data_IF_475685313058
#
_entry.id   IF_475685313058
#
_cell.length_a   1.000
_cell.length_b   1.000
_cell.length_c   1.000
_cell.angle_alpha   90.00
_cell.angle_beta   90.00
_cell.angle_gamma   90.00
#
_symmetry.space_group_name_H-M   'P 1'
#
loop_
_entity.id
_entity.type
_entity.pdbx_description
1 polymer ?
#
# COMPACT_ATOMS: atom_id res chain seq x y z
N UNK A 1 -6.95 -63.69 13.24
CA UNK A 1 -6.77 -64.12 12.48
C UNK A 1 -5.22 -63.62 11.60
N UNK A 2 -3.96 -64.77 11.70
CA UNK A 2 -3.02 -64.12 11.35
C UNK A 2 -2.67 -63.68 9.90
N UNK A 3 -2.43 -62.70 9.87
CA UNK A 3 -2.14 -62.20 8.52
C UNK A 3 -0.68 -62.61 7.67
N UNK A 4 -0.93 -63.16 6.94
CA UNK A 4 0.27 -64.18 6.19
C UNK A 4 0.93 -62.83 5.11
N UNK A 5 2.55 -62.58 5.70
CA UNK A 5 3.21 -61.87 4.32
C UNK A 5 3.07 -61.95 3.10
N UNK A 6 2.71 -61.07 2.18
CA UNK A 6 3.02 -61.02 1.06
C UNK A 6 4.30 -61.28 0.44
N UNK A 7 4.54 -62.23 -0.65
CA UNK A 7 6.06 -62.39 -0.43
C UNK A 7 6.27 -61.68 -2.26
N UNK A 8 5.98 -60.60 -2.36
CA UNK A 8 6.24 -59.80 -3.67
C UNK A 8 7.21 -58.81 -2.93
N UNK A 9 7.93 -58.40 -4.27
CA UNK A 9 9.40 -57.61 -3.95
C UNK A 9 8.31 -56.39 -4.10
N UNK A 10 9.26 -55.33 -3.08
CA UNK A 10 8.62 -53.81 -3.12
C UNK A 10 8.44 -53.56 -4.71
N UNK A 11 8.75 -53.68 -5.47
CA UNK A 11 9.15 -53.35 -6.94
C UNK A 11 7.69 -54.17 -7.88
N UNK A 12 7.22 -54.92 -7.38
CA UNK A 12 6.00 -55.55 -8.12
C UNK A 12 4.49 -54.67 -6.95
N UNK A 13 5.08 -54.83 -5.87
CA UNK A 13 3.64 -53.67 -4.91
C UNK A 13 4.12 -52.46 -6.13
N UNK A 14 5.00 -51.75 -5.91
CA UNK A 14 4.78 -50.51 -7.01
C UNK A 14 4.40 -50.37 -8.13
N UNK A 15 4.76 -51.64 -8.97
CA UNK A 15 4.15 -51.50 -10.00
C UNK A 15 2.85 -51.57 -10.42
N UNK A 16 2.12 -52.44 -9.05
CA UNK A 16 0.48 -52.32 -9.28
C UNK A 16 -0.36 -51.90 -8.62
N UNK A 17 0.11 -50.53 -7.95
CA UNK A 17 -0.45 -49.81 -7.56
C UNK A 17 -0.75 -48.15 -7.75
N UNK A 18 0.62 -47.88 -8.29
CA UNK A 18 0.96 -46.73 -8.47
C UNK A 18 0.97 -46.21 -10.28
N UNK A 19 -0.25 -45.67 -10.76
CA UNK A 19 0.00 -45.06 -12.55
C UNK A 19 1.67 -44.16 -12.53
N UNK A 20 1.57 -44.09 -13.85
CA UNK A 20 3.07 -43.27 -13.99
C UNK A 20 2.48 -41.68 -13.60
N UNK A 21 1.47 -41.59 -13.61
CA UNK A 21 0.87 -39.64 -13.70
C UNK A 21 1.02 -39.93 -12.09
N UNK A 22 0.73 -40.70 -11.20
CA UNK A 22 1.23 -40.26 -10.02
C UNK A 22 2.81 -40.31 -9.56
N UNK A 23 3.82 -41.14 -9.95
CA UNK A 23 5.16 -41.13 -9.88
C UNK A 23 5.72 -39.48 -10.36
N UNK A 24 4.92 -39.27 -11.65
CA UNK A 24 5.29 -37.42 -11.82
C UNK A 24 4.66 -36.75 -10.90
N UNK A 25 3.50 -37.20 -10.36
CA UNK A 25 3.11 -35.75 -9.57
C UNK A 25 3.93 -35.87 -8.57
N UNK A 26 4.53 -36.73 -7.69
CA UNK A 26 5.37 -37.55 -7.35
C UNK A 26 6.87 -36.51 -7.32
N UNK A 27 7.25 -36.56 -8.76
CA UNK A 27 8.61 -36.47 -8.80
C UNK A 27 8.69 -34.62 -9.14
N UNK A 28 7.35 -33.99 -9.62
CA UNK A 28 6.98 -32.89 -9.73
C UNK A 28 6.06 -31.90 -8.31
N UNK A 29 5.92 -32.43 -7.28
CA UNK A 29 5.84 -32.04 -6.09
C UNK A 29 7.82 -31.34 -5.70
N UNK A 30 7.36 -30.01 -5.98
CA UNK A 30 8.01 -29.16 -5.92
C UNK A 30 9.13 -29.19 -5.24
N UNK A 31 10.41 -29.94 -5.24
CA UNK A 31 12.11 -29.42 -4.89
C UNK A 31 12.37 -28.39 -4.81
N UNK A 32 11.88 -27.09 -4.69
CA UNK A 32 12.20 -25.79 -5.14
C UNK A 32 11.87 -24.88 -4.19
N UNK A 33 12.13 -24.82 -3.37
CA UNK A 33 12.46 -24.76 -2.20
C UNK A 33 13.09 -25.37 -1.01
N UNK A 34 14.82 -25.20 -1.04
CA UNK A 34 15.31 -25.54 0.30
C UNK A 34 14.69 -24.93 1.24
N UNK A 35 14.59 -25.66 2.53
CA UNK A 35 13.88 -25.55 4.04
C UNK A 35 14.71 -24.79 4.37
N UNK A 36 14.62 -23.59 3.91
CA UNK A 36 15.15 -22.06 4.57
C UNK A 36 14.37 -22.60 6.03
N UNK A 37 15.82 -22.70 6.98
CA UNK A 37 15.54 -22.57 8.63
C UNK A 37 14.50 -21.57 8.75
N UNK A 38 13.65 -22.12 9.77
CA UNK A 38 12.56 -21.33 10.75
C UNK A 38 13.36 -19.97 10.93
N UNK A 39 14.50 -19.78 11.35
CA UNK A 39 14.98 -18.90 11.96
C UNK A 39 15.98 -17.67 10.92
N UNK A 40 15.88 -17.87 9.37
CA UNK A 40 15.83 -17.42 8.62
C UNK A 40 14.81 -16.65 7.88
N UNK A 41 13.77 -17.66 7.90
CA UNK A 41 12.57 -17.07 7.31
C UNK A 41 11.97 -15.78 8.43
N UNK A 42 12.10 -15.69 9.53
CA UNK A 42 11.90 -15.07 10.54
C UNK A 42 12.65 -14.02 10.21
N UNK A 43 13.88 -13.89 10.36
CA UNK A 43 14.79 -12.71 9.73
C UNK A 43 14.75 -11.94 8.15
N UNK A 44 13.92 -12.91 7.06
CA UNK A 44 13.70 -11.85 6.00
C UNK A 44 12.70 -11.10 6.93
N UNK A 45 11.13 -11.87 7.14
CA UNK A 45 10.10 -11.12 7.34
C UNK A 45 10.24 -9.98 8.20
N UNK A 46 11.07 -10.05 9.27
CA UNK A 46 11.82 -8.90 9.99
C UNK A 46 12.04 -7.92 8.83
N UNK A 47 12.75 -8.13 8.20
CA UNK A 47 13.81 -7.36 7.42
C UNK A 47 12.86 -6.60 6.36
N UNK A 48 11.68 -7.43 5.99
CA UNK A 48 10.91 -6.78 4.89
C UNK A 48 9.92 -6.07 5.90
N UNK A 49 9.19 -6.18 6.89
CA UNK A 49 8.61 -5.34 7.80
C UNK A 49 9.13 -4.22 8.03
N UNK A 50 10.25 -4.23 8.04
CA UNK A 50 10.76 -3.00 9.16
C UNK A 50 11.24 -2.02 7.76
N UNK A 51 11.25 -2.53 6.72
CA UNK A 51 11.62 -1.38 5.07
C UNK A 51 10.10 -0.68 5.13
N UNK A 52 9.23 -1.66 5.18
CA UNK A 52 7.90 -1.61 5.03
C UNK A 52 7.28 0.10 6.15
N UNK A 53 8.11 -0.42 7.46
CA UNK A 53 7.77 0.78 8.34
C UNK A 53 8.29 1.75 7.57
N UNK A 54 9.81 1.84 7.59
CA UNK A 54 10.65 3.27 6.96
C UNK A 54 9.97 3.60 5.70
N UNK A 55 9.21 2.92 4.75
CA UNK A 55 8.21 3.81 3.37
C UNK A 55 7.16 4.24 4.21
N UNK A 56 6.42 4.07 5.17
CA UNK A 56 5.26 4.26 5.54
C UNK A 56 5.53 5.57 6.05
N UNK A 57 6.65 5.54 7.16
CA UNK A 57 7.05 7.09 7.66
C UNK A 57 7.80 7.97 6.84
N UNK A 58 8.72 7.92 5.87
CA UNK A 58 8.73 8.87 4.92
C UNK A 58 7.27 9.32 4.13
N UNK A 59 6.81 8.83 3.67
CA UNK A 59 5.04 8.79 2.94
C UNK A 59 4.20 9.80 4.57
N UNK A 60 5.00 9.73 5.72
CA UNK A 60 4.27 10.74 6.74
C UNK A 60 3.06 10.24 7.23
N UNK A 61 2.99 8.70 6.84
CA UNK A 61 1.99 7.63 7.41
C UNK A 61 3.05 7.13 8.52
N UNK A 62 2.02 7.04 9.63
CA UNK A 62 2.17 6.83 11.05
C UNK A 62 1.63 5.32 11.17
N UNK A 63 2.67 4.46 10.85
CA UNK A 63 2.92 3.13 11.66
C UNK A 63 1.83 2.84 12.44
N UNK A 64 2.21 3.69 13.58
CA UNK A 64 1.76 3.71 14.86
C UNK A 64 -0.04 3.33 15.13
N UNK A 65 -0.29 4.19 13.91
CA UNK A 65 -2.18 4.84 13.94
C UNK A 65 -2.68 3.98 13.16
N UNK A 66 -1.89 2.61 11.97
CA UNK A 66 -2.29 1.69 11.77
C UNK A 66 -2.73 0.29 12.61
N UNK A 67 -1.36 -0.01 13.50
CA UNK A 67 -1.36 -1.00 14.36
C UNK A 67 -2.40 -1.08 15.28
N UNK A 68 -2.55 0.55 15.93
CA UNK A 68 -3.81 1.19 16.39
C UNK A 68 -5.28 0.65 15.92
N UNK A 69 -5.33 1.14 15.22
CA UNK A 69 -6.37 0.80 13.88
C UNK A 69 -7.13 -0.23 13.76
N UNK A 70 -5.64 -1.21 13.71
CA UNK A 70 -6.18 -3.18 13.08
C UNK A 70 -6.14 -3.53 14.85
N UNK A 71 -6.37 -2.97 16.16
CA UNK A 71 -6.39 -3.34 17.24
C UNK A 71 -5.30 -4.13 17.34
N UNK A 72 -3.88 -4.08 17.25
CA UNK A 72 -2.68 -5.19 17.57
C UNK A 72 -1.95 -4.77 19.05
N UNK A 73 -1.98 -3.58 19.11
CA UNK A 73 -1.56 -2.49 19.94
C UNK A 73 -2.69 -1.35 20.12
N UNK A 74 -2.88 -0.90 21.65
CA UNK A 74 -3.03 0.03 21.95
C UNK A 74 -2.39 1.20 21.92
N UNK A 75 -2.75 2.76 22.02
CA UNK A 75 -1.82 3.72 21.80
C UNK A 75 -1.09 4.11 23.34
N UNK A 76 -1.42 3.58 24.42
CA UNK A 76 -0.24 3.40 25.36
C UNK A 76 0.55 2.39 25.14
N UNK A 77 0.12 1.53 24.24
CA UNK A 77 1.24 0.97 24.11
C UNK A 77 2.48 0.84 22.99
N UNK A 78 1.88 1.19 22.09
CA UNK A 78 2.78 2.51 20.92
C UNK A 78 3.40 3.43 21.55
N UNK A 79 3.12 4.22 22.63
CA UNK A 79 4.24 5.18 23.00
C UNK A 79 5.04 4.52 23.66
N UNK A 80 4.78 3.14 24.79
CA UNK A 80 6.08 2.27 25.23
C UNK A 80 6.71 1.85 24.44
N UNK A 81 6.58 1.48 23.14
CA UNK A 81 7.34 0.57 22.14
C UNK A 81 8.33 2.08 21.54
N UNK A 82 7.76 2.99 21.30
CA UNK A 82 8.61 3.90 20.61
C UNK A 82 9.33 4.25 21.34
N UNK A 83 9.32 4.50 22.71
CA UNK A 83 10.54 5.01 24.01
C UNK A 83 11.42 3.61 24.04
N UNK A 84 10.75 2.17 23.93
CA UNK A 84 11.69 1.33 23.75
C UNK A 84 12.80 1.48 22.58
N UNK A 85 12.19 1.61 21.59
CA UNK A 85 13.15 1.90 20.11
C UNK A 85 14.25 2.51 20.29
N UNK A 86 13.58 4.23 20.90
CA UNK A 86 14.25 4.92 21.05
C UNK A 86 15.52 4.49 21.86
N UNK A 87 15.56 4.35 22.71
CA UNK A 87 16.58 3.26 24.09
C UNK A 87 17.30 2.77 23.93
N UNK A 88 16.79 1.70 23.00
CA UNK A 88 17.44 0.04 22.74
C UNK A 88 18.08 -0.22 21.45
N UNK A 89 17.50 0.84 20.60
CA UNK A 89 17.51 0.67 19.12
C UNK A 89 17.17 -0.66 18.33
N UNK A 90 16.56 -1.08 19.58
CA UNK A 90 15.91 -2.64 19.02
C UNK A 90 14.58 -2.08 17.49
N UNK A 91 14.41 -3.10 16.48
CA UNK A 91 13.71 -3.21 15.55
C UNK A 91 11.41 -2.92 15.81
N UNK A 92 11.03 -2.72 15.08
CA UNK A 92 9.56 -2.46 15.39
C UNK A 92 9.13 -4.07 15.55
N UNK A 93 9.39 -4.75 14.51
CA UNK A 93 8.79 -6.17 14.51
C UNK A 93 9.56 -6.64 15.67
N UNK A 94 10.53 -6.55 16.16
CA UNK A 94 11.66 -7.67 17.30
C UNK A 94 10.42 -6.90 18.59
N UNK A 95 10.30 -5.95 18.43
CA UNK A 95 9.45 -5.54 19.93
C UNK A 95 8.00 -5.81 19.74
N UNK A 96 7.02 -5.71 18.94
CA UNK A 96 5.57 -6.71 18.32
C UNK A 96 6.20 -8.05 19.20
N UNK A 97 6.93 -8.68 18.59
CA UNK A 97 6.89 -10.63 18.79
C UNK A 97 7.49 -10.23 20.48
N UNK A 98 8.90 -9.35 21.07
CA UNK A 98 8.96 -9.74 22.75
C UNK A 98 7.79 -9.08 23.68
N UNK A 99 6.93 -8.36 23.09
CA UNK A 99 5.88 -8.10 24.46
C UNK A 99 4.88 -9.18 23.92
N UNK A 100 4.67 -9.76 23.17
CA UNK A 100 3.98 -10.39 22.71
C UNK A 100 2.20 -9.94 22.10
N UNK A 101 2.54 -8.68 20.80
CA UNK A 101 1.60 -7.94 20.51
C UNK A 101 1.38 -9.09 19.62
N UNK A 102 1.99 -9.81 18.73
CA UNK A 102 1.92 -10.62 17.93
C UNK A 102 3.10 -11.86 17.72
N UNK A 103 2.27 -13.33 17.18
CA UNK A 103 3.31 -14.11 17.04
C UNK A 103 4.27 -13.95 16.18
N UNK A 104 5.53 -14.49 16.40
CA UNK A 104 6.12 -14.72 15.30
C UNK A 104 5.95 -14.94 13.73
N UNK A 105 4.90 -16.46 13.78
CA UNK A 105 3.93 -16.84 12.51
C UNK A 105 3.37 -15.09 11.71
N UNK A 106 2.91 -14.53 12.77
CA UNK A 106 1.66 -13.64 12.57
C UNK A 106 2.60 -12.28 11.52
N UNK A 107 3.87 -12.42 11.66
CA UNK A 107 4.46 -11.05 11.09
C UNK A 107 4.39 -11.04 9.87
N UNK A 108 4.16 -11.94 8.81
CA UNK A 108 4.37 -12.14 7.75
C UNK A 108 2.82 -11.94 7.21
N UNK A 109 1.98 -12.03 7.47
CA UNK A 109 0.51 -11.61 7.09
C UNK A 109 0.54 -10.22 7.93
N UNK A 110 0.93 -9.76 8.67
CA UNK A 110 1.05 -8.16 9.10
C UNK A 110 1.35 -7.26 8.11
N UNK A 111 2.66 -8.15 7.40
CA UNK A 111 3.15 -7.30 6.56
C UNK A 111 2.86 -6.95 5.60
N UNK A 112 1.88 -8.21 4.87
CA UNK A 112 0.92 -8.12 3.80
C UNK A 112 -0.28 -7.78 4.20
N UNK A 113 -1.16 -7.73 5.13
CA UNK A 113 -1.76 -7.00 4.95
C UNK A 113 -1.96 -5.33 5.06
N UNK A 114 -0.57 -4.80 5.84
CA UNK A 114 -0.25 -3.71 5.53
C UNK A 114 -0.07 -2.89 4.47
N UNK A 115 0.98 -4.15 3.71
CA UNK A 115 1.01 -3.60 2.58
C UNK A 115 -0.06 -3.72 1.19
N UNK A 116 -0.84 -4.42 1.67
CA UNK A 116 -2.12 -4.37 1.02
C UNK A 116 -3.40 -3.28 1.21
N UNK A 117 -3.32 -2.81 2.31
CA UNK A 117 -3.67 -1.78 2.77
C UNK A 117 -3.52 -0.38 2.24
N UNK A 118 -1.71 -0.52 2.11
CA UNK A 118 -0.98 0.77 1.15
C UNK A 118 -1.45 0.54 -0.24
N UNK A 119 -1.72 -0.78 -1.36
CA UNK A 119 -1.99 -0.49 -2.37
C UNK A 119 -2.98 -0.42 -2.69
N UNK A 120 -4.43 -0.67 -1.37
CA UNK A 120 -5.35 0.08 -1.28
C UNK A 120 -6.06 0.91 -1.30
N UNK A 121 -5.19 2.01 -0.25
CA UNK A 121 -5.22 3.23 -0.06
C UNK A 121 -4.38 4.20 -1.03
N UNK A 122 -3.89 3.73 -1.77
CA UNK A 122 -3.13 4.16 -2.76
C UNK A 122 -3.79 4.09 -3.92
N UNK A 123 -4.67 3.35 -4.02
CA UNK A 123 -6.21 3.34 -5.09
C UNK A 123 -7.54 3.95 -4.63
N UNK A 124 -7.51 3.91 -2.99
CA UNK A 124 -8.72 4.65 -2.27
C UNK A 124 -8.44 6.32 -1.51
N UNK A 125 -7.15 6.08 -1.27
CA UNK A 125 -6.82 7.61 -1.91
C UNK A 125 -7.11 8.26 -2.95
N UNK A 126 -8.09 8.80 -3.82
CA UNK A 126 -8.05 9.86 -4.21
C UNK A 126 -7.96 10.10 -5.59
N UNK A 127 -8.08 8.89 -6.34
CA UNK A 127 -8.28 8.98 -8.10
C UNK A 127 -9.17 9.98 -8.26
N UNK A 128 -9.03 10.92 -8.84
CA UNK A 128 -9.88 12.10 -9.31
C UNK A 128 -11.42 11.59 -9.88
N UNK A 129 -11.78 10.67 -10.51
CA UNK A 129 -12.40 9.37 -10.62
C UNK A 129 -13.25 9.35 -9.15
N UNK A 130 -12.98 9.01 -8.52
CA UNK A 130 -13.68 8.34 -7.26
C UNK A 130 -14.01 9.17 -6.51
N UNK A 131 -13.66 10.49 -6.29
CA UNK A 131 -13.65 12.21 -5.64
C UNK A 131 -15.02 12.47 -6.40
N UNK A 132 -14.85 11.71 -8.10
CA UNK A 132 -16.33 12.49 -8.53
C UNK A 132 -17.09 11.68 -8.96
N UNK A 133 -17.12 10.48 -8.70
CA UNK A 133 -18.39 9.58 -8.11
C UNK A 133 -18.74 9.72 -7.00
N UNK A 134 -18.35 9.82 -5.55
CA UNK A 134 -18.63 10.02 -4.68
C UNK A 134 -19.49 11.03 -4.41
N UNK A 135 -18.73 12.45 -5.13
CA UNK A 135 -19.23 13.72 -4.87
C UNK A 135 -20.61 13.92 -5.90
N UNK A 136 -21.05 12.50 -6.35
CA UNK A 136 -21.97 12.94 -7.59
C UNK A 136 -22.41 13.16 -8.91
N UNK A 137 -20.97 13.91 -9.23
CA UNK A 137 -20.61 14.64 -10.18
C UNK A 137 -20.53 13.99 -11.67
N UNK A 138 -20.28 12.90 -11.64
CA UNK A 138 -19.83 11.85 -12.78
C UNK A 138 -20.57 10.62 -12.28
N UNK A 139 -21.05 9.89 -13.25
CA UNK A 139 -21.83 8.74 -13.30
C UNK A 139 -20.90 7.42 -13.73
N UNK A 140 -20.89 6.37 -13.54
CA UNK A 140 -20.17 5.33 -13.78
C UNK A 140 -20.02 5.40 -15.33
N UNK A 141 -21.30 5.40 -16.13
CA UNK A 141 -20.95 5.36 -17.83
C UNK A 141 -19.90 6.79 -18.29
N UNK A 142 -19.98 7.80 -17.45
CA UNK A 142 -19.32 9.04 -18.14
C UNK A 142 -17.94 8.58 -17.42
N UNK A 143 -17.61 8.22 -16.46
CA UNK A 143 -15.94 7.65 -16.42
C UNK A 143 -15.29 6.76 -17.15
N UNK A 144 -15.83 5.81 -17.20
CA UNK A 144 -16.20 4.91 -18.01
C UNK A 144 -15.52 5.47 -19.43
N UNK A 145 -16.28 6.48 -20.09
CA UNK A 145 -16.62 6.84 -21.56
C UNK A 145 -15.16 8.41 -21.57
N UNK A 146 -15.03 8.71 -20.31
CA UNK A 146 -13.62 9.63 -20.03
C UNK A 146 -12.50 8.77 -20.08
N UNK A 147 -12.66 7.61 -19.53
CA UNK A 147 -11.42 6.94 -19.23
C UNK A 147 -11.15 5.87 -20.83
N UNK A 148 -12.35 5.97 -21.26
CA UNK A 148 -12.06 5.24 -23.30
C UNK A 148 -11.14 5.91 -23.69
N UNK A 149 -11.59 7.61 -23.55
CA UNK A 149 -10.54 8.60 -24.19
C UNK A 149 -9.54 8.88 -23.91
N UNK A 150 -9.25 8.94 -22.37
CA UNK A 150 -8.02 8.79 -22.26
C UNK A 150 -7.10 7.56 -22.66
N UNK A 151 -7.51 7.08 -22.91
CA UNK A 151 -6.44 5.73 -23.33
C UNK A 151 -6.84 5.62 -24.66
N UNK A 152 -7.29 6.19 -25.14
CA UNK A 152 -7.58 5.94 -26.89
C UNK A 152 -6.39 7.53 -27.38
N UNK A 153 -6.02 8.43 -26.54
CA UNK A 153 -5.81 9.61 -27.35
C UNK A 153 -4.26 9.65 -26.29
N UNK A 154 -4.27 9.42 -25.21
CA UNK A 154 -2.83 9.05 -24.19
C UNK A 154 -2.79 10.24 -23.58
N UNK A 155 -4.09 10.57 -23.32
CA UNK A 155 -4.05 12.23 -22.29
C UNK A 155 -4.75 11.58 -21.28
N UNK A 156 -4.92 12.30 -19.93
CA UNK A 156 -4.76 12.19 -18.86
C UNK A 156 -6.39 12.42 -18.03
N UNK A 157 -6.89 11.35 -17.15
CA UNK A 157 -8.19 11.13 -17.06
C UNK A 157 -9.13 12.67 -17.05
N UNK A 158 -8.51 13.43 -15.58
CA UNK A 158 -8.81 15.02 -15.50
C UNK A 158 -8.30 15.92 -17.10
N UNK A 159 -8.15 15.52 -17.79
CA UNK A 159 -7.85 16.23 -19.59
C UNK A 159 -9.42 15.86 -19.93
N UNK A 160 -9.29 14.36 -20.14
CA UNK A 160 -9.96 14.22 -20.65
C UNK A 160 -11.65 14.09 -20.50
N UNK A 161 -12.02 14.48 -19.11
CA UNK A 161 -13.50 14.76 -18.04
C UNK A 161 -13.56 16.56 -18.56
N UNK A 162 -12.45 17.14 -19.04
CA UNK A 162 -12.59 18.45 -19.04
C UNK A 162 -12.90 18.86 -20.83
N UNK A 163 -12.30 17.95 -21.23
CA UNK A 163 -12.08 18.09 -23.18
C UNK A 163 -13.79 17.46 -23.75
N UNK A 164 -14.35 16.63 -22.51
CA UNK A 164 -15.52 16.01 -23.24
C UNK A 164 -16.84 16.92 -22.26
N UNK A 165 -16.54 18.31 -22.02
CA UNK A 165 -17.56 19.22 -20.95
C UNK A 165 -18.55 18.37 -20.32
N UNK A 166 -17.43 17.21 -19.40
CA UNK A 166 -18.44 16.42 -18.78
C UNK A 166 -18.46 17.26 -16.97
N UNK A 167 -17.36 17.83 -16.79
CA UNK A 167 -17.21 18.53 -15.65
C UNK A 167 -16.79 19.95 -16.14
N UNK A 168 -16.83 21.13 -15.29
CA UNK A 168 -15.83 22.55 -15.42
C UNK A 168 -14.78 22.42 -14.56
N UNK A 169 -13.85 23.17 -14.93
CA UNK A 169 -12.64 23.52 -14.00
C UNK A 169 -13.17 24.12 -12.72
N UNK A 170 -13.99 25.53 -12.43
CA UNK A 170 -14.33 25.85 -11.73
C UNK A 170 -15.23 24.89 -10.32
N UNK A 171 -15.77 23.84 -11.05
CA UNK A 171 -16.83 22.82 -10.06
C UNK A 171 -15.37 21.69 -9.75
N UNK A 172 -14.35 21.15 -10.22
CA UNK A 172 -13.29 20.49 -9.81
C UNK A 172 -12.42 21.44 -8.52
N UNK A 173 -12.53 22.57 -8.53
CA UNK A 173 -11.87 23.10 -7.91
C UNK A 173 -12.17 23.18 -6.69
N UNK A 174 -13.88 23.30 -6.73
CA UNK A 174 -14.82 23.52 -5.39
C UNK A 174 -14.64 22.05 -4.83
N UNK A 175 -14.80 21.19 -5.74
CA UNK A 175 -14.97 19.48 -5.08
C UNK A 175 -13.77 19.15 -4.22
N UNK A 176 -12.50 19.58 -4.45
CA UNK A 176 -11.19 19.10 -4.44
C UNK A 176 -11.12 20.64 -2.61
N UNK A 177 -11.56 21.96 -2.86
CA UNK A 177 -11.77 22.60 -1.89
C UNK A 177 -12.17 21.75 -0.34
N UNK A 178 -13.32 21.30 -1.21
CA UNK A 178 -14.50 20.71 -0.02
C UNK A 178 -13.35 19.66 0.61
N UNK A 179 -12.90 18.41 -0.72
CA UNK A 179 -12.57 17.36 -0.21
C UNK A 179 -11.18 17.64 0.91
N UNK A 180 -10.43 18.53 0.62
CA UNK A 180 -9.01 18.36 1.05
C UNK A 180 -8.76 19.26 2.26
N UNK A 181 -9.84 20.13 2.88
CA UNK A 181 -10.08 21.23 3.38
C UNK A 181 -9.59 22.55 3.15
N UNK A 182 -9.38 22.88 1.64
CA UNK A 182 -8.43 24.16 1.03
C UNK A 182 -8.87 25.27 1.44
N UNK A 183 -8.66 26.63 2.10
CA UNK A 183 -9.49 27.23 2.35
C UNK A 183 -9.68 28.23 1.10
N UNK A 184 -8.48 28.20 0.24
CA UNK A 184 -9.16 29.05 -1.12
C UNK A 184 -8.59 28.80 -2.47
N UNK A 185 -9.03 28.75 -3.33
CA UNK A 185 -8.62 28.69 -4.60
C UNK A 185 -8.42 29.80 -4.94
N UNK A 186 -7.55 30.12 -5.81
CA UNK A 186 -7.18 31.41 -5.88
C UNK A 186 -6.59 31.65 -7.50
N UNK A 187 -7.31 32.80 -7.70
CA UNK A 187 -6.88 32.69 -9.25
C UNK A 187 -6.18 33.51 -9.69
N UNK A 188 -4.79 32.77 -10.48
CA UNK A 188 -3.49 33.94 -10.15
C UNK A 188 -3.41 35.07 -11.13
N UNK A 189 -4.80 35.01 -12.36
CA UNK A 189 -4.87 36.47 -13.08
C UNK A 189 -5.29 38.05 -11.80
N UNK A 190 -5.53 37.33 -11.30
CA UNK A 190 -5.91 38.59 -10.10
C UNK A 190 -5.57 38.32 -8.70
N UNK A 191 -4.67 37.37 -8.65
CA UNK A 191 -3.98 37.46 -7.24
C UNK A 191 -3.30 38.46 -6.76
N UNK A 192 -3.23 38.72 -5.83
CA UNK A 192 -2.00 39.89 -5.35
C UNK A 192 -0.75 38.72 -4.59
N UNK A 193 0.08 38.84 -5.34
CA UNK A 193 1.35 37.79 -4.82
C UNK A 193 2.62 38.64 -4.40
N UNK A 194 3.40 38.27 -3.00
CA UNK A 194 3.62 38.66 -2.74
C UNK A 194 5.13 38.74 -2.87
N UNK A 195 5.80 39.25 -3.35
CA UNK A 195 7.10 38.78 -4.41
C UNK A 195 8.20 38.39 -3.68
N UNK A 196 8.32 39.06 -2.03
CA UNK A 196 9.14 38.61 -1.15
C UNK A 196 8.92 37.31 -0.60
N UNK A 197 7.84 36.48 -1.19
CA UNK A 197 7.91 35.24 -0.37
C UNK A 197 7.61 34.19 -1.35
N UNK A 198 7.58 34.48 -3.07
CA UNK A 198 8.44 34.04 -3.64
C UNK A 198 9.65 33.47 -4.13
N UNK A 199 10.44 34.34 -3.53
CA UNK A 199 12.09 33.79 -2.95
C UNK A 199 12.01 33.11 -1.70
N UNK A 200 11.46 32.39 -1.12
CA UNK A 200 11.30 31.77 -0.10
C UNK A 200 11.72 30.26 -0.89
N UNK A 201 11.05 30.04 -1.82
CA UNK A 201 11.33 28.50 -2.36
C UNK A 201 11.86 28.74 -3.57
N UNK A 202 13.28 27.84 -3.43
CA UNK A 202 14.15 27.91 -4.71
C UNK A 202 13.20 27.40 -6.33
N UNK A 203 13.73 28.06 -7.23
CA UNK A 203 13.30 28.05 -8.35
C UNK A 203 13.13 26.87 -9.13
N UNK A 204 13.76 25.79 -8.61
CA UNK A 204 13.80 24.44 -9.46
C UNK A 204 12.90 23.66 -8.55
N UNK A 205 12.61 23.87 -6.99
CA UNK A 205 11.40 23.12 -6.11
C UNK A 205 10.30 23.42 -6.75
N UNK A 206 9.94 25.22 -7.38
CA UNK A 206 8.80 25.30 -7.53
C UNK A 206 8.32 25.18 -9.18
N UNK A 207 9.35 24.41 -9.92
CA UNK A 207 9.01 23.91 -11.08
C UNK A 207 8.78 22.54 -11.19
N UNK A 208 9.48 22.14 -10.06
CA UNK A 208 9.54 20.77 -10.05
C UNK A 208 8.25 19.96 -9.86
N UNK A 209 7.28 20.77 -8.66
CA UNK A 209 6.36 20.46 -7.92
C UNK A 209 5.17 21.26 -8.16
N UNK A 210 5.42 22.29 -9.33
CA UNK A 210 4.34 23.06 -9.97
C UNK A 210 3.99 24.15 -8.87
N UNK A 211 4.48 24.51 -7.88
CA UNK A 211 4.40 25.05 -6.90
C UNK A 211 4.23 26.73 -6.76
N UNK A 212 3.58 27.61 -6.25
CA UNK A 212 3.83 29.02 -6.31
C UNK A 212 3.69 30.06 -4.66
N UNK A 213 4.79 29.71 -3.98
CA UNK A 213 4.25 30.96 -2.67
C UNK A 213 3.70 32.23 -3.12
N UNK A 214 2.61 32.16 -2.35
CA UNK A 214 1.84 33.57 -3.24
C UNK A 214 1.76 34.51 -1.18
N UNK A 215 1.86 33.79 -0.01
CA UNK A 215 1.45 34.72 1.14
C UNK A 215 2.17 34.06 1.87
N UNK A 216 3.06 34.61 2.81
CA UNK A 216 3.31 33.76 4.45
C UNK A 216 1.96 34.25 5.26
N UNK A 217 1.41 33.13 6.03
CA UNK A 217 0.80 33.93 7.36
C UNK A 217 1.99 33.26 7.98
N UNK A 218 1.92 33.93 8.92
CA UNK A 218 2.72 33.67 10.43
C UNK A 218 2.26 34.25 11.46
#
# INVERSE_FOLDING_TARGET
>A
MLIKPSRKSLTEILKSQVSLSNVMELMTLDLAHPMRSEKERLRESSLEFENLVEDLEEQGRHTGALLIDKGIIREDQWEDLVKEMAETQTPLSTLLIKHRYIQPGQLEELAEQLKSQMEEEKQAGSSIQSILLEEGVLGENEIERATEKAREEGIRFSQSILELDLVSLPKIAEIFKKRFGIDTVMDLGTAQIEFQVVNLVPDNLMKTHELLPFKRKG
#
